data_IF_884549760488
#
_entry.id   IF_884549760488
#
_cell.length_a   1.000
_cell.length_b   1.000
_cell.length_c   1.000
_cell.angle_alpha   90.00
_cell.angle_beta   90.00
_cell.angle_gamma   90.00
#
_symmetry.space_group_name_H-M   'P 1'
#
loop_
_entity.id
_entity.type
_entity.pdbx_description
1 polymer ?
#
# COMPACT_ATOMS: atom_id res chain seq x y z
N UNK A 1 -2.20 -11.14 -7.39
CA UNK A 1 -0.88 -9.79 -6.26
C UNK A 1 -1.62 -9.42 -5.79
N UNK A 2 -0.57 -8.74 -4.91
CA UNK A 2 -1.04 -7.81 -4.23
C UNK A 2 -0.54 -6.57 -3.49
N UNK A 3 -1.07 -5.17 -3.88
CA UNK A 3 -0.33 -3.85 -3.46
C UNK A 3 -0.61 -3.32 -1.76
N UNK A 4 0.74 -3.69 -1.39
CA UNK A 4 0.99 -3.12 -0.16
C UNK A 4 1.27 -2.03 0.39
N UNK A 5 -0.17 -0.91 1.01
CA UNK A 5 0.33 0.17 1.98
C UNK A 5 1.18 0.40 2.72
N UNK A 6 1.36 1.88 2.60
CA UNK A 6 2.92 2.21 3.61
C UNK A 6 2.49 1.85 4.96
N UNK A 7 1.32 1.74 5.62
CA UNK A 7 0.98 1.19 7.31
C UNK A 7 1.56 -0.20 7.52
N UNK A 8 0.75 -0.71 6.49
CA UNK A 8 1.76 -2.48 6.51
C UNK A 8 3.38 -2.62 6.08
N UNK A 9 3.82 -2.18 5.52
CA UNK A 9 5.24 -1.96 5.51
C UNK A 9 5.66 -1.78 6.88
N UNK A 10 5.18 -0.08 7.37
CA UNK A 10 5.69 0.47 8.47
C UNK A 10 5.87 -0.62 9.42
N UNK A 11 4.81 -1.53 9.98
CA UNK A 11 4.32 -2.38 10.92
C UNK A 11 5.14 -3.16 11.09
N UNK A 12 5.84 -4.07 9.62
CA UNK A 12 6.86 -4.91 9.48
C UNK A 12 8.24 -4.54 9.53
N UNK A 13 8.64 -2.64 9.11
CA UNK A 13 10.06 -2.92 9.07
C UNK A 13 10.45 -2.16 10.03
N UNK A 14 9.37 -0.78 10.80
CA UNK A 14 9.66 0.35 11.38
C UNK A 14 9.75 0.05 13.27
N UNK A 15 8.81 -1.33 13.52
CA UNK A 15 8.40 -1.55 14.77
C UNK A 15 9.04 -2.54 14.85
N UNK A 16 9.42 -2.74 16.78
CA UNK A 16 9.38 -4.06 16.87
C UNK A 16 8.97 -5.20 17.16
N UNK A 17 9.30 -6.32 16.58
CA UNK A 17 7.87 -7.65 17.20
C UNK A 17 6.95 -7.55 18.20
N UNK A 18 7.61 -7.25 19.50
CA UNK A 18 7.21 -7.22 20.98
C UNK A 18 6.67 -5.82 21.18
N UNK A 19 6.58 -4.70 20.37
CA UNK A 19 5.85 -3.70 20.50
C UNK A 19 4.63 -3.54 19.87
N UNK A 20 4.50 -4.82 19.05
CA UNK A 20 3.14 -4.87 18.26
C UNK A 20 1.90 -5.57 19.13
N UNK A 21 0.91 -5.38 18.66
CA UNK A 21 -0.54 -6.18 19.27
C UNK A 21 -0.46 -7.65 18.41
N UNK A 22 -1.42 -8.48 19.34
CA UNK A 22 -1.50 -9.34 18.67
C UNK A 22 -2.55 -9.37 17.23
N UNK A 23 -2.81 -8.58 16.63
CA UNK A 23 -3.62 -8.33 15.29
C UNK A 23 -2.64 -7.28 14.67
N UNK A 24 -1.70 -6.76 14.82
CA UNK A 24 -1.04 -6.42 14.25
C UNK A 24 -0.05 -7.24 14.19
N UNK A 25 0.81 -7.78 14.98
CA UNK A 25 1.65 -9.18 14.49
C UNK A 25 0.96 -9.92 13.07
N UNK A 26 -0.53 -10.48 13.50
CA UNK A 26 -1.32 -11.06 12.20
C UNK A 26 -0.95 -10.27 10.86
N UNK A 27 -1.08 -9.36 11.16
CA UNK A 27 -0.91 -8.46 9.89
C UNK A 27 0.72 -8.30 8.77
N UNK A 28 1.76 -8.34 9.79
CA UNK A 28 2.60 -8.40 9.66
C UNK A 28 3.27 -9.95 9.43
N UNK A 29 2.68 -11.08 9.81
CA UNK A 29 2.64 -12.57 9.45
C UNK A 29 2.37 -12.40 7.60
N UNK A 30 1.01 -11.89 7.76
CA UNK A 30 0.38 -12.36 6.26
C UNK A 30 1.24 -11.09 5.36
N UNK A 31 1.78 -10.03 5.60
CA UNK A 31 2.67 -9.82 5.11
C UNK A 31 4.06 -10.70 4.51
N UNK A 32 4.34 -11.30 5.55
CA UNK A 32 5.46 -12.47 5.03
C UNK A 32 5.25 -13.03 4.66
N UNK A 33 4.17 -14.33 4.32
CA UNK A 33 3.53 -14.64 3.77
C UNK A 33 3.55 -14.49 2.46
N UNK A 34 3.16 -13.12 2.19
CA UNK A 34 3.18 -12.75 0.61
C UNK A 34 4.16 -12.68 0.13
N UNK A 35 5.27 -12.67 0.56
CA UNK A 35 6.44 -11.55 0.43
C UNK A 35 6.98 -13.37 -0.35
N UNK A 36 7.10 -14.45 0.81
CA UNK A 36 7.37 -16.09 0.10
C UNK A 36 6.77 -16.30 -0.96
N UNK A 37 4.96 -16.21 -1.16
CA UNK A 37 4.85 -16.65 -2.21
C UNK A 37 4.57 -15.64 -3.21
N UNK A 38 5.99 -14.74 -3.14
CA UNK A 38 6.29 -13.51 -4.43
C UNK A 38 4.90 -13.00 -5.18
N UNK A 39 4.13 -12.78 -4.12
CA UNK A 39 2.85 -11.58 -4.41
C UNK A 39 2.86 -10.08 -4.04
N UNK A 40 3.72 -10.01 -3.37
CA UNK A 40 3.80 -8.44 -3.06
C UNK A 40 4.38 -7.74 -4.33
N UNK A 41 3.44 -6.50 -4.38
CA UNK A 41 3.93 -5.52 -5.35
C UNK A 41 4.05 -3.94 -4.54
N UNK A 42 4.60 -3.38 -4.80
CA UNK A 42 5.46 -2.15 -4.64
C UNK A 42 4.93 -0.60 -5.32
N UNK A 43 4.77 0.60 -5.16
CA UNK A 43 4.76 1.53 -5.86
C UNK A 43 5.78 2.44 -5.46
N UNK A 44 6.17 2.88 -6.29
CA UNK A 44 6.81 4.00 -6.22
C UNK A 44 7.06 4.83 -4.90
N UNK A 45 5.65 5.51 -5.25
CA UNK A 45 5.18 6.04 -4.35
C UNK A 45 5.05 5.75 -2.55
N UNK A 46 4.74 4.32 -2.66
CA UNK A 46 4.59 3.73 -1.31
C UNK A 46 5.73 3.53 -0.62
N UNK A 47 7.13 3.45 -1.51
CA UNK A 47 8.82 3.27 -1.44
C UNK A 47 8.88 4.55 -0.71
N UNK A 48 9.01 5.59 -1.34
CA UNK A 48 8.79 7.13 -1.26
C UNK A 48 8.24 7.15 0.45
N UNK A 49 6.83 6.81 0.36
CA UNK A 49 6.13 6.68 2.16
C UNK A 49 6.87 6.23 3.40
N UNK A 50 6.97 5.69 2.68
CA UNK A 50 7.40 4.66 4.02
C UNK A 50 8.93 4.74 4.26
N UNK A 51 10.12 5.73 3.31
CA UNK A 51 11.36 6.02 4.00
C UNK A 51 11.03 7.95 4.38
N UNK A 52 10.11 8.29 3.96
CA UNK A 52 10.23 9.43 4.52
C UNK A 52 10.03 9.58 5.97
N UNK A 53 10.19 10.76 6.85
CA UNK A 53 10.39 10.84 8.23
C UNK A 53 10.90 9.75 9.22
N UNK A 54 11.99 9.06 8.60
CA UNK A 54 13.36 8.05 9.11
C UNK A 54 14.42 9.13 9.40
N UNK A 55 14.86 9.38 10.29
CA UNK A 55 16.01 10.23 10.90
C UNK A 55 17.14 9.73 10.87
N UNK A 56 17.00 8.56 11.65
CA UNK A 56 17.51 7.32 11.77
C UNK A 56 18.14 7.13 10.77
N UNK A 57 19.77 7.52 9.92
CA UNK A 57 20.57 7.37 8.91
C UNK A 57 20.60 5.74 8.77
N UNK A 58 21.30 4.99 9.70
CA UNK A 58 21.51 3.32 9.62
C UNK A 58 19.85 2.97 9.65
N UNK A 59 18.56 3.56 10.14
CA UNK A 59 17.58 2.98 10.05
C UNK A 59 17.06 2.97 8.52
N UNK A 60 16.99 4.30 8.40
CA UNK A 60 16.77 4.46 6.71
C UNK A 60 17.59 3.61 6.01
N UNK A 61 19.02 3.16 5.72
CA UNK A 61 19.47 2.34 5.11
C UNK A 61 19.36 0.96 5.13
N UNK A 62 18.69 0.67 6.60
CA UNK A 62 18.19 -0.60 6.59
C UNK A 62 17.03 -1.29 5.89
N UNK A 63 16.05 -0.01 6.32
CA UNK A 63 14.63 -0.35 5.37
C UNK A 63 14.92 0.12 3.98
N UNK A 64 15.41 0.53 3.30
CA UNK A 64 16.02 1.10 1.87
C UNK A 64 16.29 0.05 1.60
N UNK A 65 17.60 -0.96 2.03
CA UNK A 65 17.85 -2.48 1.46
C UNK A 65 16.88 -3.60 1.37
N UNK A 66 15.77 -3.65 2.43
CA UNK A 66 14.93 -4.16 2.45
C UNK A 66 13.86 -4.28 0.88
N UNK A 67 14.04 -2.93 1.19
CA UNK A 67 12.62 -2.68 -0.08
C UNK A 67 13.17 -2.29 -1.34
N UNK A 68 14.68 -2.81 -1.16
CA UNK A 68 15.19 -2.80 -2.98
C UNK A 68 15.24 -4.42 -2.90
N UNK A 69 14.88 -5.09 -2.66
CA UNK A 69 14.42 -6.64 -2.96
C UNK A 69 12.89 -6.74 -3.92
N UNK A 70 12.33 -5.51 -3.88
CA UNK A 70 11.05 -5.11 -4.45
C UNK A 70 11.52 -4.33 -5.97
N UNK A 71 10.55 -4.89 -7.43
CA UNK A 71 10.64 -3.57 -7.98
C UNK A 71 9.64 -3.20 -7.91
N UNK A 72 9.84 -1.67 -8.58
CA UNK A 72 8.57 -0.55 -8.76
C UNK A 72 7.57 -1.08 -9.80
N UNK A 73 6.34 -1.01 -9.28
CA UNK A 73 5.07 -1.36 -10.48
C UNK A 73 5.61 -0.37 -11.57
N UNK A 74 5.93 -0.50 -12.88
CA UNK A 74 5.99 0.48 -13.95
C UNK A 74 4.19 1.12 -14.19
N UNK A 75 4.71 2.50 -13.90
CA UNK A 75 3.47 3.08 -14.56
C UNK A 75 3.61 3.84 -15.67
N UNK A 76 2.41 4.18 -16.41
CA UNK A 76 2.26 4.86 -17.74
C UNK A 76 1.11 6.22 -17.10
N UNK A 77 1.02 6.97 -18.49
CA UNK A 77 -0.08 7.71 -18.64
C UNK A 77 -1.76 7.58 -18.00
N UNK A 78 -1.19 6.16 -18.33
CA UNK A 78 -2.90 6.04 -18.28
C UNK A 78 -3.15 5.04 -17.16
N UNK A 79 -2.14 4.92 -15.86
CA UNK A 79 -2.59 4.71 -14.22
C UNK A 79 -2.87 6.08 -13.99
N UNK A 80 -2.04 7.39 -14.42
CA UNK A 80 -2.75 8.73 -14.15
C UNK A 80 -3.90 9.20 -14.28
N UNK A 81 -4.19 8.93 -15.58
CA UNK A 81 -5.44 9.36 -16.03
C UNK A 81 -6.43 8.91 -15.29
N UNK A 82 -6.03 7.36 -14.90
CA UNK A 82 -7.24 6.63 -14.33
C UNK A 82 -7.66 7.23 -12.95
N UNK A 83 -6.34 7.64 -12.28
CA UNK A 83 -6.32 7.69 -11.06
C UNK A 83 -7.23 9.41 -10.47
N UNK A 84 -6.95 9.98 -11.75
CA UNK A 84 -8.00 11.50 -11.98
C UNK A 84 -9.51 11.06 -12.05
N UNK A 85 -9.58 9.90 -12.83
CA UNK A 85 -11.28 9.59 -13.07
C UNK A 85 -11.65 8.79 -11.63
N UNK A 86 -11.07 8.21 -10.67
CA UNK A 86 -11.23 7.57 -9.50
C UNK A 86 -11.46 9.25 -8.69
N UNK A 87 -10.36 9.73 -8.67
CA UNK A 87 -10.42 10.78 -7.56
C UNK A 87 -11.62 11.75 -7.88
N UNK A 88 -12.00 11.67 -8.79
CA UNK A 88 -13.42 12.61 -9.65
C UNK A 88 -14.68 11.86 -9.36
N UNK A 89 -14.76 10.44 -9.42
CA UNK A 89 -16.02 9.77 -9.06
C UNK A 89 -16.04 9.90 -7.61
N UNK A 90 -15.00 9.86 -6.66
CA UNK A 90 -14.82 9.54 -5.06
C UNK A 90 -15.86 11.02 -4.97
N UNK A 91 -14.88 11.94 -5.41
CA UNK A 91 -15.34 13.48 -4.86
C UNK A 91 -17.04 13.48 -5.42
N UNK A 92 -17.71 12.89 -6.50
CA UNK A 92 -19.17 13.27 -6.76
C UNK A 92 -19.71 12.28 -6.29
N UNK A 93 -19.45 11.89 -5.00
CA UNK A 93 -19.87 10.84 -4.21
C UNK A 93 -19.94 11.15 -2.22
N UNK A 94 -19.14 12.65 -2.65
CA UNK A 94 -18.88 13.09 -1.42
C UNK A 94 -17.40 12.99 -0.69
N UNK A 95 -16.81 12.04 -1.29
CA UNK A 95 -15.49 11.34 -0.48
C UNK A 95 -14.28 11.74 -1.20
N UNK A 96 -13.46 12.30 -0.26
CA UNK A 96 -12.19 13.07 -0.85
C UNK A 96 -10.68 11.82 -0.52
N UNK A 97 -9.81 11.57 -1.17
CA UNK A 97 -9.05 10.82 -1.60
C UNK A 97 -7.45 11.48 -1.54
N UNK A 98 -6.95 11.06 -1.00
CA UNK A 98 -5.31 11.70 -1.51
C UNK A 98 -4.80 11.10 -2.73
N UNK A 99 -3.41 11.68 -3.78
CA UNK A 99 -4.19 11.05 -5.20
C UNK A 99 -2.66 10.31 -4.94
N UNK A 100 -2.22 10.05 -4.11
CA UNK A 100 -1.58 8.26 -4.08
C UNK A 100 -2.42 7.40 -3.49
N UNK A 101 -3.58 7.62 -2.67
CA UNK A 101 -4.31 6.68 -2.15
C UNK A 101 -5.46 6.31 -3.54
N UNK A 102 -5.69 7.19 -4.36
CA UNK A 102 -6.53 6.92 -5.63
C UNK A 102 -5.56 6.49 -6.75
N UNK A 103 -4.43 6.71 -7.02
CA UNK A 103 -3.39 5.94 -7.70
C UNK A 103 -3.25 4.79 -7.81
N UNK A 104 -3.14 4.50 -6.39
CA UNK A 104 -2.78 2.91 -5.55
C UNK A 104 -4.37 1.91 -6.11
N UNK A 105 -5.42 2.92 -6.07
CA UNK A 105 -6.75 2.53 -6.11
C UNK A 105 -6.57 2.03 -7.74
N UNK A 106 -6.50 2.82 -8.55
CA UNK A 106 -6.60 3.06 -10.18
C UNK A 106 -5.63 1.85 -10.79
N UNK A 107 -4.69 1.45 -9.79
CA UNK A 107 -3.53 0.63 -10.81
C UNK A 107 -4.13 -0.63 -9.64
N UNK A 108 -4.31 -0.90 -9.25
CA UNK A 108 -5.12 -2.33 -8.31
C UNK A 108 -6.22 -2.97 -9.59
N UNK A 109 -7.29 -1.69 -9.93
CA UNK A 109 -8.50 -2.27 -10.29
C UNK A 109 -7.76 -2.23 -11.86
N UNK A 110 -7.02 -1.91 -12.92
CA UNK A 110 -6.42 -2.26 -13.87
C UNK A 110 -5.60 -3.17 -14.04
N UNK A 111 -4.90 -3.88 -12.97
CA UNK A 111 -4.34 -5.21 -13.06
C UNK A 111 -4.76 -6.36 -11.91
N UNK A 112 -5.95 -6.04 -11.64
CA UNK A 112 -6.92 -7.22 -10.68
C UNK A 112 -6.38 -7.05 -9.78
N UNK A 113 -5.66 -6.40 -9.05
CA UNK A 113 -4.92 -6.62 -7.82
C UNK A 113 -5.69 -6.22 -6.60
N UNK A 114 -5.21 -6.85 -5.17
CA UNK A 114 -5.59 -6.44 -3.93
C UNK A 114 -4.78 -5.58 -3.04
N UNK A 115 -5.65 -4.58 -2.50
CA UNK A 115 -4.64 -3.58 -1.54
C UNK A 115 -4.89 -4.31 -0.62
N UNK A 116 -3.26 -4.09 0.29
CA UNK A 116 -3.22 -4.78 1.94
C UNK A 116 -2.91 -3.46 2.64
N UNK A 117 -3.85 -2.94 2.99
CA UNK A 117 -3.83 -1.73 4.02
C UNK A 117 -4.45 -1.63 5.58
N UNK A 118 -4.41 -1.04 6.50
CA UNK A 118 -4.99 -0.73 7.40
C UNK A 118 -5.80 0.97 7.59
N UNK A 119 -5.76 1.54 6.79
CA UNK A 119 -5.82 2.58 6.58
C UNK A 119 -7.69 2.48 6.33
N UNK A 120 -8.46 3.00 6.85
CA UNK A 120 -10.21 3.16 6.92
C UNK A 120 -10.58 3.80 5.70
N UNK A 121 -9.76 4.38 5.12
CA UNK A 121 -9.91 5.33 3.93
C UNK A 121 -10.34 4.92 2.69
N UNK A 122 -10.08 3.54 2.60
CA UNK A 122 -9.77 2.44 1.62
C UNK A 122 -11.68 2.05 1.55
N UNK A 123 -11.82 1.80 2.98
CA UNK A 123 -13.32 1.02 3.20
C UNK A 123 -14.07 2.12 2.29
N UNK A 124 -13.83 3.41 2.32
CA UNK A 124 -14.63 4.46 1.94
C UNK A 124 -14.49 4.57 0.30
N UNK A 125 -13.49 4.31 -0.17
CA UNK A 125 -12.71 4.12 -1.58
C UNK A 125 -13.94 3.29 -2.42
N UNK A 126 -13.91 2.24 -1.54
CA UNK A 126 -14.60 0.68 -1.71
C UNK A 126 -15.49 0.89 -2.07
N UNK A 127 -16.98 1.68 -1.49
CA UNK A 127 -17.88 2.10 -1.83
C UNK A 127 -18.03 2.83 -3.31
N UNK A 128 -17.20 2.94 -3.81
CA UNK A 128 -17.22 4.01 -4.89
C UNK A 128 -16.12 3.17 -5.78
N UNK A 129 -15.49 2.95 -5.94
CA UNK A 129 -14.39 2.01 -7.12
C UNK A 129 -14.45 0.60 -6.87
N UNK A 130 -15.24 0.33 -6.17
CA UNK A 130 -15.23 -1.26 -6.40
C UNK A 130 -13.32 -2.04 -6.14
N UNK A 131 -12.87 -1.19 -5.30
CA UNK A 131 -11.47 -1.95 -5.33
C UNK A 131 -11.92 -3.58 -4.60
N UNK A 132 -10.89 -4.45 -4.60
CA UNK A 132 -10.85 -5.61 -3.84
C UNK A 132 -9.40 -5.16 -2.87
N UNK A 133 -10.17 -5.40 -1.57
CA UNK A 133 -9.17 -5.08 -0.09
C UNK A 133 -8.57 -6.51 -0.05
N UNK A 134 -7.20 -6.41 0.38
CA UNK A 134 -6.91 -8.14 0.82
C UNK A 134 -7.22 -8.20 2.61
N UNK A 135 -7.90 -9.79 3.02
CA UNK A 135 -8.43 -9.40 4.24
C UNK A 135 -6.85 -10.46 4.93
N UNK A 136 -6.75 -10.15 6.03
CA UNK A 136 -5.27 -10.63 6.57
C UNK A 136 -6.28 -11.33 7.52
N UNK A 137 -5.78 -12.70 7.44
CA UNK A 137 -6.17 -13.66 8.29
C UNK A 137 -5.34 -14.33 9.39
#
# INVERSE_FOLDING_TARGET
MVLVDTPVWSLALRRKVIDLSPSERRLTQSLHDLVEQRRVQLLGSTRQEVLSGIRDESQFLRIRDHLRGFINVGLDASDYEEAARATNQCRRAGITGSPVDLLMCAVALRHGWEIFTTDRDFVNYRTVLNIPLFSAM
#
